data_IF_338892479375
#
_entry.id   IF_338892479375
#
_cell.length_a   1.000
_cell.length_b   1.000
_cell.length_c   1.000
_cell.angle_alpha   90.00
_cell.angle_beta   90.00
_cell.angle_gamma   90.00
#
_symmetry.space_group_name_H-M   'P 1'
#
loop_
_entity.id
_entity.type
_entity.pdbx_description
1 polymer ?
#
# COMPACT_ATOMS: atom_id res chain seq x y z
N UNK A 1 10.86 -7.96 -10.10
CA UNK A 1 10.41 -7.02 -9.48
C UNK A 1 8.93 -6.60 -9.71
N UNK A 2 8.42 -6.57 -8.63
CA UNK A 2 6.79 -6.36 -8.57
C UNK A 2 6.11 -5.48 -7.79
N UNK A 3 4.61 -5.16 -7.57
CA UNK A 3 4.31 -4.06 -6.58
C UNK A 3 4.25 -5.05 -5.14
N UNK A 4 4.64 -3.84 -3.99
CA UNK A 4 4.72 -4.55 -2.42
C UNK A 4 3.98 -3.85 -1.77
N UNK A 5 2.41 -4.52 -2.29
CA UNK A 5 1.22 -3.82 -1.18
C UNK A 5 1.52 -3.50 0.05
N UNK A 6 1.64 -4.16 0.66
CA UNK A 6 2.74 -4.51 2.08
C UNK A 6 3.44 -3.35 2.36
N UNK A 7 3.84 -2.46 1.88
CA UNK A 7 5.05 -1.44 2.07
C UNK A 7 3.84 -0.57 2.33
N UNK A 8 4.23 0.73 3.49
CA UNK A 8 3.77 1.26 4.04
C UNK A 8 3.59 2.77 3.06
N UNK A 9 4.73 2.78 2.34
CA UNK A 9 4.99 3.87 1.36
C UNK A 9 3.99 3.72 -0.13
N UNK A 10 3.54 2.24 -0.14
CA UNK A 10 2.61 1.94 -1.20
C UNK A 10 1.18 2.76 -1.19
N UNK A 11 0.73 3.25 -2.41
CA UNK A 11 -0.39 4.00 -2.17
C UNK A 11 -1.35 4.06 -3.51
N UNK A 12 -2.14 3.13 -3.71
CA UNK A 12 -3.37 3.32 -5.12
C UNK A 12 -4.35 3.89 -4.73
N UNK A 13 -5.00 4.59 -5.79
CA UNK A 13 -6.23 5.44 -5.67
C UNK A 13 -6.99 5.04 -6.96
N UNK A 14 -8.18 5.17 -6.76
CA UNK A 14 -8.83 4.89 -7.99
C UNK A 14 -9.23 6.66 -8.66
N UNK A 15 -9.30 7.07 -9.95
CA UNK A 15 -9.28 8.64 -10.15
C UNK A 15 -9.78 8.13 -11.75
N UNK A 16 -11.17 8.65 -11.74
CA UNK A 16 -11.75 8.83 -13.03
C UNK A 16 -12.04 7.23 -13.84
N UNK A 17 -12.02 6.36 -13.21
CA UNK A 17 -12.39 5.06 -13.40
C UNK A 17 -10.95 4.07 -13.47
N UNK A 18 -10.06 4.87 -13.71
CA UNK A 18 -8.41 4.21 -13.21
C UNK A 18 -7.38 4.06 -12.08
N UNK A 19 -6.84 3.17 -12.52
CA UNK A 19 -6.25 2.69 -10.96
C UNK A 19 -5.00 3.34 -11.07
N UNK A 20 -4.55 4.07 -10.50
CA UNK A 20 -3.35 5.04 -9.99
C UNK A 20 -2.21 4.54 -9.07
N UNK A 21 -1.53 3.57 -9.01
CA UNK A 21 -0.67 3.29 -7.83
C UNK A 21 0.81 3.93 -7.74
N UNK A 22 1.18 4.33 -7.01
CA UNK A 22 2.23 5.01 -6.72
C UNK A 22 3.83 5.52 -5.62
N UNK A 23 4.41 4.80 -5.18
CA UNK A 23 5.21 5.49 -3.92
C UNK A 23 5.13 6.83 -3.64
N UNK A 24 5.08 7.09 -2.39
CA UNK A 24 5.06 8.04 -1.84
C UNK A 24 6.30 9.07 -1.41
N UNK A 25 7.39 8.17 -1.79
CA UNK A 25 8.82 8.49 -1.25
C UNK A 25 9.15 8.76 -2.93
N UNK A 26 8.68 8.37 -4.05
CA UNK A 26 9.04 8.83 -5.53
C UNK A 26 10.28 7.45 -5.48
N UNK A 27 10.46 6.63 -4.72
CA UNK A 27 11.67 5.53 -5.06
C UNK A 27 11.22 4.10 -5.88
N UNK A 28 9.66 4.37 -6.00
CA UNK A 28 9.14 3.49 -7.57
C UNK A 28 9.26 3.40 -8.93
N UNK A 29 9.23 2.65 -9.68
CA UNK A 29 8.62 3.13 -10.98
C UNK A 29 7.77 3.84 -11.12
N UNK A 30 7.60 4.27 -11.99
CA UNK A 30 6.19 4.79 -12.29
C UNK A 30 5.03 4.39 -13.43
N UNK A 31 5.54 3.49 -14.68
CA UNK A 31 5.05 2.99 -15.24
C UNK A 31 5.76 2.13 -16.46
N UNK A 32 5.21 0.75 -15.80
CA UNK A 32 4.08 0.12 -15.20
C UNK A 32 4.77 0.25 -13.48
N UNK A 33 4.27 0.44 -13.00
CA UNK A 33 4.08 0.37 -11.53
C UNK A 33 4.89 -0.53 -10.95
N UNK A 34 6.19 -0.25 -10.16
CA UNK A 34 7.05 -1.49 -9.59
C UNK A 34 7.66 -1.04 -8.80
N UNK A 35 8.30 -1.74 -7.48
CA UNK A 35 9.52 -1.23 -6.58
C UNK A 35 10.67 -1.89 -6.91
N UNK A 36 11.81 -1.32 -6.78
CA UNK A 36 12.97 -1.65 -7.04
C UNK A 36 13.21 -3.07 -6.56
N UNK A 37 14.23 -3.59 -6.65
CA UNK A 37 15.19 -4.71 -6.21
C UNK A 37 15.83 -3.77 -5.02
N UNK A 38 15.46 -4.41 -3.97
CA UNK A 38 16.33 -4.40 -2.63
C UNK A 38 16.14 -2.87 -1.99
N UNK A 39 14.35 -2.24 -2.50
CA UNK A 39 14.09 -1.16 -1.86
C UNK A 39 14.62 -0.90 -0.19
N UNK A 40 15.50 0.12 -0.31
CA UNK A 40 15.87 0.18 0.89
C UNK A 40 15.04 1.17 1.80
N UNK A 41 14.09 1.99 1.33
CA UNK A 41 12.62 2.14 2.07
C UNK A 41 11.54 1.26 1.77
N UNK A 42 12.05 0.38 1.98
CA UNK A 42 10.45 -0.63 2.34
C UNK A 42 10.43 -0.69 3.59
N UNK A 43 9.60 -0.06 4.17
CA UNK A 43 8.88 -1.03 5.47
C UNK A 43 7.47 -1.05 5.30
N UNK A 44 7.90 -2.38 5.90
CA UNK A 44 5.99 -3.05 6.26
C UNK A 44 5.24 -2.26 6.75
N UNK A 45 4.14 -1.83 6.46
CA UNK A 45 2.83 -1.57 6.53
C UNK A 45 2.01 -2.47 8.14
N UNK A 46 2.38 -2.09 9.23
CA UNK A 46 2.13 -2.38 10.01
C UNK A 46 0.30 -2.08 10.30
N UNK A 47 -0.51 -3.30 9.98
CA UNK A 47 -1.89 -3.30 9.89
C UNK A 47 -1.95 -3.82 11.49
N UNK A 48 -1.58 -3.06 12.08
CA UNK A 48 -1.54 -3.25 13.76
C UNK A 48 -3.59 -3.08 13.81
N UNK A 49 -4.00 -4.76 13.90
CA UNK A 49 -5.22 -4.49 13.97
C UNK A 49 -5.70 -3.99 15.80
N UNK A 50 -5.30 -2.80 15.94
CA UNK A 50 -5.47 -2.05 16.93
C UNK A 50 -6.27 -0.88 17.02
N UNK A 51 -7.20 -1.42 17.01
CA UNK A 51 -8.63 -0.09 15.79
C UNK A 51 -9.95 -0.54 16.58
N UNK A 52 -10.86 -1.51 16.00
CA UNK A 52 -12.39 -1.73 16.61
C UNK A 52 -12.53 -3.44 16.36
N UNK A 53 -12.90 -3.97 16.88
CA UNK A 53 -13.58 -5.28 16.88
C UNK A 53 -15.08 -4.62 17.11
N UNK A 54 -15.80 -4.30 16.44
CA UNK A 54 -17.56 -4.38 17.12
C UNK A 54 -17.88 -5.42 17.21
N UNK A 55 -18.28 -5.10 18.13
CA UNK A 55 -19.30 -6.34 18.95
C UNK A 55 -20.82 -5.52 18.78
N UNK A 56 -21.06 -6.18 17.38
CA UNK A 56 -22.50 -6.45 17.12
C UNK A 56 -22.81 -7.54 17.50
N UNK A 57 -24.08 -8.41 17.96
CA UNK A 57 -24.90 -7.82 19.12
C UNK A 57 -25.90 -8.99 19.89
N UNK A 58 -25.61 -9.07 20.93
CA UNK A 58 -26.38 -10.25 21.70
C UNK A 58 -27.52 -10.12 20.98
N UNK A 59 -28.18 -11.62 20.82
CA UNK A 59 -29.32 -12.21 22.04
C UNK A 59 -29.17 -13.96 22.10
#
# INVERSE_FOLDING_TARGET
MGVRTDCRHYSTRTAGGDVVQRCRLGAGEEAPFACPEGCLFFEARSISDAGWRHFDEQP
#
